data_IF_656907286274
#
_entry.id   IF_656907286274
#
_cell.length_a   1.000
_cell.length_b   1.000
_cell.length_c   1.000
_cell.angle_alpha   90.00
_cell.angle_beta   90.00
_cell.angle_gamma   90.00
#
_symmetry.space_group_name_H-M   'P 1'
#
loop_
_entity.id
_entity.type
_entity.pdbx_description
1 polymer ?
#
# COMPACT_ATOMS: atom_id res chain seq x y z
N UNK A 1 -0.08 9.25 -15.02
CA UNK A 1 0.51 9.32 -13.50
C UNK A 1 -0.26 7.32 -13.61
N UNK A 2 0.67 6.76 -13.32
CA UNK A 2 0.29 5.45 -13.22
C UNK A 2 -0.29 5.02 -11.41
N UNK A 3 -1.12 4.01 -11.52
CA UNK A 3 -1.55 3.74 -10.18
C UNK A 3 -0.75 3.41 -9.06
N UNK A 4 1.04 3.13 -9.09
CA UNK A 4 1.52 2.70 -8.35
C UNK A 4 2.05 4.71 -7.38
N UNK A 5 2.49 5.51 -8.81
CA UNK A 5 2.67 6.40 -8.80
C UNK A 5 1.48 7.47 -7.81
N UNK A 6 0.30 7.16 -7.61
CA UNK A 6 -0.73 7.47 -6.95
C UNK A 6 -0.79 7.15 -5.90
N UNK A 7 -0.68 5.78 -5.68
CA UNK A 7 -0.67 4.87 -4.22
C UNK A 7 0.89 5.82 -3.45
N UNK A 8 2.00 6.11 -3.83
CA UNK A 8 3.13 6.65 -3.60
C UNK A 8 2.74 8.10 -3.01
N UNK A 9 1.99 8.92 -4.00
CA UNK A 9 2.05 9.92 -3.58
C UNK A 9 0.52 10.62 -2.31
N UNK A 10 0.00 9.82 -2.42
CA UNK A 10 -1.13 9.66 -1.16
C UNK A 10 -0.76 9.15 -0.27
N UNK A 11 0.00 8.03 0.26
CA UNK A 11 0.77 7.65 1.32
C UNK A 11 1.71 8.85 1.91
N UNK A 12 2.55 9.57 0.92
CA UNK A 12 3.52 10.50 1.26
C UNK A 12 2.77 11.65 1.99
N UNK A 13 1.46 12.01 1.23
CA UNK A 13 1.15 13.76 1.89
C UNK A 13 -0.02 13.03 3.18
N UNK A 14 -0.29 11.85 3.05
CA UNK A 14 -0.90 11.01 4.50
C UNK A 14 -0.49 10.79 5.58
N UNK A 15 0.79 10.54 5.53
CA UNK A 15 1.66 9.80 6.55
C UNK A 15 2.79 10.62 6.58
N UNK A 16 3.62 11.50 5.47
CA UNK A 16 4.78 12.01 5.57
C UNK A 16 5.76 10.82 5.99
N UNK A 17 5.97 9.45 5.70
CA UNK A 17 6.57 8.33 6.02
C UNK A 17 8.18 8.82 5.76
N UNK A 18 9.15 7.83 6.94
CA UNK A 18 10.46 8.60 6.71
C UNK A 18 10.79 7.16 5.79
N UNK A 19 10.10 5.88 5.47
CA UNK A 19 10.51 5.08 4.48
C UNK A 19 9.11 4.59 3.95
N UNK A 20 9.20 4.61 2.71
CA UNK A 20 8.10 3.90 1.78
C UNK A 20 8.38 3.37 0.29
N UNK A 21 8.46 1.95 0.21
CA UNK A 21 8.46 0.82 -0.44
C UNK A 21 7.10 0.33 -1.68
N UNK A 22 7.22 0.80 -2.57
CA UNK A 22 5.72 0.21 -3.14
C UNK A 22 6.07 -0.53 -4.52
N UNK A 23 5.50 -1.63 -4.33
CA UNK A 23 5.87 -3.02 -5.74
C UNK A 23 4.88 -3.61 -5.64
N UNK A 24 4.64 -3.72 -7.15
CA UNK A 24 3.42 -3.74 -8.29
C UNK A 24 3.80 -5.47 -8.24
N UNK A 25 3.08 -6.34 -7.89
CA UNK A 25 3.56 -7.75 -7.62
C UNK A 25 2.08 -8.17 -8.60
N UNK A 26 1.95 -7.41 -9.36
CA UNK A 26 1.07 -8.22 -10.57
C UNK A 26 1.39 -9.47 -11.37
N UNK A 27 2.36 -9.07 -11.47
CA UNK A 27 3.11 -10.12 -12.43
C UNK A 27 3.38 -12.08 -11.90
N UNK A 28 3.32 -11.39 -10.36
CA UNK A 28 3.11 -12.92 -9.63
C UNK A 28 1.57 -13.45 -10.13
N UNK A 29 0.36 -13.29 -10.69
CA UNK A 29 -0.61 -13.51 -10.60
C UNK A 29 -1.41 -13.68 -11.99
N UNK A 30 -0.77 -13.57 -13.33
CA UNK A 30 -0.31 -14.14 -14.35
C UNK A 30 -1.32 -15.01 -14.57
N UNK A 31 -2.64 -15.13 -15.63
CA UNK A 31 -3.02 -16.75 -15.56
C UNK A 31 -3.97 -16.48 -14.62
N UNK A 32 -4.07 -15.96 -13.59
CA UNK A 32 -4.52 -15.85 -12.50
C UNK A 32 -6.11 -15.01 -12.47
N UNK A 33 -7.64 -15.46 -12.28
CA UNK A 33 -8.76 -14.41 -11.97
C UNK A 33 -8.34 -13.26 -11.98
N UNK A 34 -8.78 -12.12 -12.01
CA UNK A 34 -8.51 -10.77 -12.20
C UNK A 34 -7.39 -10.29 -12.34
N UNK A 35 -6.50 -11.40 -13.18
CA UNK A 35 -5.26 -10.16 -13.46
C UNK A 35 -5.49 -9.74 -15.20
N UNK A 36 -5.08 -8.82 -15.22
CA UNK A 36 -4.81 -7.49 -16.15
C UNK A 36 -3.77 -7.32 -16.62
N UNK A 37 -3.68 -7.61 -18.40
CA UNK A 37 -2.51 -7.34 -19.19
C UNK A 37 -2.18 -5.68 -18.55
N UNK A 38 -0.30 -5.35 -18.54
CA UNK A 38 -0.14 -4.35 -17.88
C UNK A 38 0.22 -3.76 -16.60
N UNK A 39 -0.23 -5.11 -16.11
CA UNK A 39 0.05 -4.98 -13.98
C UNK A 39 -1.14 -4.04 -13.67
N UNK A 40 -0.85 -3.28 -12.64
CA UNK A 40 -0.94 -2.87 -11.48
C UNK A 40 -2.28 -2.86 -10.95
N UNK A 41 -2.39 -4.37 -10.38
CA UNK A 41 -3.61 -5.00 -9.81
C UNK A 41 -3.31 -4.98 -8.36
N UNK A 42 -1.61 -5.88 -8.33
CA UNK A 42 -1.68 -6.47 -7.13
C UNK A 42 -0.25 -5.60 -6.25
N UNK A 43 -0.65 -4.89 -5.26
CA UNK A 43 0.47 -4.30 -4.58
C UNK A 43 0.90 -4.52 -3.54
N UNK A 44 2.49 -4.22 -2.93
CA UNK A 44 2.94 -4.52 -1.68
C UNK A 44 3.29 -3.10 -0.86
N UNK A 45 2.94 -2.76 -0.03
CA UNK A 45 3.27 -1.43 0.54
C UNK A 45 3.95 -1.68 1.51
N UNK A 46 5.20 -1.47 2.35
CA UNK A 46 6.31 -1.07 3.10
C UNK A 46 6.56 0.17 3.59
N UNK A 47 5.98 0.54 4.88
CA UNK A 47 5.65 2.10 5.03
C UNK A 47 5.84 2.27 6.77
N UNK A 48 6.71 3.32 6.67
CA UNK A 48 7.65 3.17 8.47
C UNK A 48 7.10 5.10 8.10
N UNK A 49 6.36 5.70 8.98
CA UNK A 49 5.74 6.48 9.69
C UNK A 49 5.62 6.75 10.92
N UNK A 50 5.48 8.25 11.44
CA UNK A 50 5.33 8.26 13.21
C UNK A 50 4.05 8.56 13.31
N UNK A 51 3.15 8.70 12.22
CA UNK A 51 1.69 8.61 12.27
C UNK A 51 1.40 7.48 12.49
N UNK A 52 1.96 5.82 12.59
CA UNK A 52 1.62 5.18 13.46
C UNK A 52 1.71 4.72 14.41
N UNK A 53 2.59 5.65 14.98
CA UNK A 53 2.77 5.19 16.74
C UNK A 53 1.37 5.44 17.46
N UNK A 54 1.27 4.12 18.59
CA UNK A 54 0.41 3.93 19.29
C UNK A 54 -1.02 3.35 18.68
N UNK A 55 -0.96 3.21 17.43
CA UNK A 55 -1.12 2.35 16.71
C UNK A 55 -1.75 0.98 16.41
N UNK A 56 -2.94 0.75 16.72
CA UNK A 56 -3.01 -1.13 16.71
C UNK A 56 -2.74 -1.87 15.09
N UNK A 57 -2.31 -2.92 14.66
CA UNK A 57 -2.07 -3.54 13.24
C UNK A 57 -3.26 -2.98 11.89
N UNK A 58 -4.77 -3.24 13.07
CA UNK A 58 -5.69 -3.15 12.36
C UNK A 58 -5.61 -1.45 11.90
N UNK A 59 -5.59 -0.69 13.07
CA UNK A 59 -5.80 0.49 12.45
C UNK A 59 -5.00 1.21 11.92
N UNK A 60 -3.66 0.50 11.75
CA UNK A 60 -2.79 1.15 10.67
C UNK A 60 -3.49 0.33 9.40
N UNK A 61 -3.88 -0.55 9.45
CA UNK A 61 -4.51 -0.72 7.78
C UNK A 61 -5.69 -0.32 7.41
N UNK A 62 -6.58 0.02 8.16
CA UNK A 62 -7.61 0.95 7.94
C UNK A 62 -7.15 2.60 7.19
N UNK A 63 -6.31 2.60 8.25
CA UNK A 63 -5.86 3.87 7.61
C UNK A 63 -5.22 4.50 6.35
N UNK A 64 -4.39 3.21 6.06
CA UNK A 64 -4.20 3.42 4.48
C UNK A 64 -5.51 2.82 3.79
N UNK A 65 -5.70 1.88 4.01
CA UNK A 65 -7.40 1.83 2.73
C UNK A 65 -7.94 2.77 3.15
N UNK A 66 -8.53 3.19 4.25
CA UNK A 66 -8.96 4.61 3.80
C UNK A 66 -8.41 5.09 2.82
N UNK A 67 -7.11 5.85 2.75
CA UNK A 67 -5.97 6.57 2.01
C UNK A 67 -7.22 6.30 0.59
N UNK A 68 -6.63 4.98 0.53
CA UNK A 68 -6.38 4.62 -1.04
C UNK A 68 -7.52 4.12 -1.49
N UNK A 69 -8.46 4.61 -0.33
CA UNK A 69 -10.06 4.00 -1.26
C UNK A 69 -10.30 4.16 -2.44
N UNK A 70 -10.30 4.99 -3.39
CA UNK A 70 -10.63 5.36 -4.99
C UNK A 70 -9.85 3.94 -5.90
N UNK A 71 -8.31 4.01 -5.32
CA UNK A 71 -7.54 2.59 -5.93
C UNK A 71 -8.18 1.51 -5.85
N UNK A 72 -8.77 0.95 -4.23
CA UNK A 72 -8.97 -0.16 -4.09
C UNK A 72 -10.74 -0.29 -4.69
N UNK A 73 -11.17 0.38 -5.13
CA UNK A 73 -12.44 0.63 -5.28
C UNK A 73 -12.66 0.47 -6.83
N UNK A 74 -11.10 0.73 -7.87
CA UNK A 74 -10.90 0.53 -8.96
C UNK A 74 -9.87 -0.44 -9.06
N UNK A 75 -8.97 -0.53 -9.87
CA UNK A 75 -8.01 -1.56 -10.69
C UNK A 75 -7.21 -2.45 -9.79
N UNK A 76 -6.99 -1.58 -8.68
CA UNK A 76 -6.58 -2.98 -7.25
C UNK A 76 -7.46 -3.75 -6.77
N UNK A 77 -6.99 -5.12 -7.06
CA UNK A 77 -7.39 -5.85 -6.43
C UNK A 77 -7.00 -6.76 -5.12
N UNK A 78 -5.60 -6.11 -5.04
CA UNK A 78 -5.19 -6.71 -3.62
C UNK A 78 -4.10 -6.03 -3.13
N UNK A 79 -4.08 -5.81 -1.98
CA UNK A 79 -3.12 -4.60 -1.58
C UNK A 79 -2.63 -5.29 0.03
N UNK A 80 -1.04 -5.88 0.04
CA UNK A 80 -0.50 -5.98 1.25
C UNK A 80 0.28 -4.98 1.54
N UNK A 81 -0.01 -5.14 3.45
CA UNK A 81 0.39 -3.60 3.70
C UNK A 81 1.45 -4.45 5.01
N UNK A 82 2.29 -3.45 5.06
CA UNK A 82 3.45 -3.89 6.45
C UNK A 82 4.03 -1.89 6.79
N UNK A 83 2.97 -1.67 7.70
CA UNK A 83 2.79 -0.45 8.42
C UNK A 83 3.71 -0.44 9.66
N UNK A 84 4.71 0.55 9.78
CA UNK A 84 5.21 0.46 10.95
C UNK A 84 5.77 1.80 11.08
N UNK A 85 5.70 1.51 12.99
CA UNK A 85 5.99 3.31 13.87
C UNK A 85 7.93 3.23 13.44
N UNK A 86 8.53 4.49 13.56
CA UNK A 86 9.65 4.10 13.98
C UNK A 86 10.20 3.37 14.62
N UNK A 87 11.56 2.96 14.45
CA UNK A 87 12.14 2.00 15.80
C UNK A 87 11.67 0.69 15.50
N UNK A 88 10.25 0.26 15.26
CA UNK A 88 10.01 -0.94 15.51
C UNK A 88 10.36 -1.81 14.20
N UNK A 89 10.14 -3.29 14.83
CA UNK A 89 10.94 -4.35 14.25
C UNK A 89 9.81 -4.69 13.33
N UNK A 90 10.76 -5.24 11.95
CA UNK A 90 9.65 -6.27 11.26
C UNK A 90 9.07 -7.61 11.87
N UNK A 91 7.99 -7.95 11.25
CA UNK A 91 7.73 -9.09 12.29
C UNK A 91 8.23 -10.22 11.46
#
# INVERSE_FOLDING_TARGET
MSTKDAIINKLREAFSPESLDVTDESHLHEGHAGHRPGGETHFRVYIVSPSFEGKSRVDRHRMINATLAAELAGSVHALAIHAQAPGEKLP
#
